data_IF_384401652046
#
_entry.id   IF_384401652046
#
_cell.length_a   1.000
_cell.length_b   1.000
_cell.length_c   1.000
_cell.angle_alpha   90.00
_cell.angle_beta   90.00
_cell.angle_gamma   90.00
#
_symmetry.space_group_name_H-M   'P 1'
#
loop_
_entity.id
_entity.type
_entity.pdbx_description
1 polymer ?
#
# COMPACT_ATOMS: atom_id res chain seq x y z
N UNK A 1 18.96 -30.71 21.84
CA UNK A 1 18.22 -29.73 22.37
C UNK A 1 18.58 -28.00 22.27
N UNK A 2 19.85 -27.78 22.91
CA UNK A 2 20.27 -26.72 23.20
C UNK A 2 20.06 -25.57 21.00
N UNK A 3 20.32 -26.89 20.40
CA UNK A 3 20.51 -26.44 18.88
C UNK A 3 19.23 -26.24 18.28
N UNK A 4 17.91 -26.76 18.82
CA UNK A 4 16.98 -26.42 18.62
C UNK A 4 16.71 -25.18 19.25
N UNK A 5 15.98 -24.88 19.99
CA UNK A 5 16.00 -23.47 21.05
C UNK A 5 16.65 -22.49 20.37
N UNK A 6 18.20 -22.99 20.18
CA UNK A 6 19.05 -21.98 19.05
C UNK A 6 17.84 -21.37 17.74
N UNK A 7 17.52 -22.19 16.79
CA UNK A 7 16.86 -22.40 15.74
C UNK A 7 15.50 -21.61 15.62
N UNK A 8 14.88 -22.13 16.96
CA UNK A 8 13.72 -21.05 16.88
C UNK A 8 13.80 -20.05 17.50
N UNK A 9 14.57 -19.14 18.66
CA UNK A 9 15.31 -18.13 18.38
C UNK A 9 15.58 -17.27 17.32
N UNK A 10 16.32 -18.08 16.38
CA UNK A 10 16.68 -17.10 15.05
C UNK A 10 15.38 -16.93 14.23
N UNK A 11 14.61 -18.20 14.30
CA UNK A 11 13.74 -17.90 13.46
C UNK A 11 12.29 -16.67 14.14
N UNK A 12 12.51 -16.94 14.82
CA UNK A 12 11.23 -15.95 15.94
C UNK A 12 11.87 -14.26 15.88
N UNK A 13 13.32 -14.40 16.07
CA UNK A 13 14.11 -13.15 15.86
C UNK A 13 13.43 -12.29 13.92
N UNK A 14 14.01 -13.52 13.42
CA UNK A 14 14.01 -12.88 11.74
C UNK A 14 12.38 -12.16 11.76
N UNK A 15 11.54 -13.26 12.25
CA UNK A 15 9.73 -13.08 11.65
C UNK A 15 9.78 -11.59 12.06
N UNK A 16 9.81 -11.30 13.86
CA UNK A 16 9.91 -10.29 14.70
C UNK A 16 10.90 -8.98 13.99
N UNK A 17 11.96 -9.35 13.34
CA UNK A 17 12.33 -7.98 12.81
C UNK A 17 11.49 -7.83 11.16
N UNK A 18 11.26 -8.73 10.40
CA UNK A 18 10.30 -8.21 9.30
C UNK A 18 9.30 -7.74 9.48
N UNK A 19 8.33 -8.11 11.03
CA UNK A 19 7.43 -7.34 11.36
C UNK A 19 7.44 -5.70 11.50
N UNK A 20 8.86 -5.44 12.28
CA UNK A 20 9.32 -4.21 12.67
C UNK A 20 10.04 -2.85 11.48
N UNK A 21 9.61 -3.53 10.73
CA UNK A 21 10.68 -3.31 9.48
C UNK A 21 9.63 -1.66 8.76
N UNK A 22 10.01 -0.55 9.03
CA UNK A 22 9.21 0.25 8.34
C UNK A 22 8.62 0.02 7.14
N UNK A 23 7.73 0.75 6.82
CA UNK A 23 7.74 1.24 5.64
C UNK A 23 8.16 2.27 4.89
N UNK A 24 8.31 1.90 3.79
CA UNK A 24 9.47 2.73 2.74
C UNK A 24 8.58 3.50 1.52
N UNK A 25 8.27 4.73 1.78
CA UNK A 25 7.55 4.77 0.58
C UNK A 25 8.52 5.60 -0.63
N UNK A 26 8.79 5.15 -1.56
CA UNK A 26 9.95 5.11 -2.41
C UNK A 26 9.33 6.27 -3.63
N UNK A 27 8.21 6.51 -4.45
CA UNK A 27 7.66 7.72 -4.44
C UNK A 27 6.02 7.72 -4.67
N UNK A 28 5.58 8.54 -4.99
CA UNK A 28 4.20 8.91 -5.08
C UNK A 28 3.98 9.48 -6.70
N UNK A 29 3.13 8.56 -7.50
CA UNK A 29 2.45 9.22 -8.47
C UNK A 29 1.10 9.58 -8.62
N UNK A 30 0.71 10.76 -8.82
CA UNK A 30 -0.77 10.95 -9.03
C UNK A 30 -1.12 11.81 -10.46
N UNK A 31 -2.53 11.09 -10.65
CA UNK A 31 -2.84 11.42 -11.63
C UNK A 31 -4.80 11.70 -11.44
N UNK A 32 -5.11 13.28 -10.82
CA UNK A 32 -6.18 13.87 -10.50
C UNK A 32 -6.99 13.09 -9.39
N UNK A 33 -7.84 12.21 -9.09
CA UNK A 33 -8.14 11.71 -7.70
C UNK A 33 -7.71 10.62 -7.72
N UNK A 34 -6.38 10.06 -8.20
CA UNK A 34 -5.49 8.84 -8.31
C UNK A 34 -4.32 9.14 -7.90
N UNK A 35 -4.14 7.85 -7.14
CA UNK A 35 -2.55 8.26 -6.71
C UNK A 35 -2.39 6.56 -6.59
N UNK A 36 -0.88 6.53 -7.04
CA UNK A 36 -0.06 5.63 -6.68
C UNK A 36 0.93 5.22 -5.47
N UNK A 37 1.06 4.66 -4.57
CA UNK A 37 2.22 5.16 -4.03
C UNK A 37 3.38 3.94 -3.98
N UNK A 38 4.47 3.69 -4.47
CA UNK A 38 5.28 2.62 -4.15
C UNK A 38 5.95 2.74 -3.01
N UNK A 39 5.33 1.37 -2.37
CA UNK A 39 6.51 0.97 -1.32
C UNK A 39 7.33 0.19 -1.28
N UNK A 40 8.12 0.09 -0.37
CA UNK A 40 9.05 -1.52 -0.04
C UNK A 40 8.49 -1.78 1.81
N UNK A 41 8.54 -2.55 1.87
CA UNK A 41 8.44 -3.60 3.36
C UNK A 41 6.91 -3.18 3.67
N UNK A 42 6.17 -3.44 2.95
CA UNK A 42 4.42 -2.71 3.25
C UNK A 42 4.16 -4.38 4.18
N UNK A 43 3.24 -3.96 5.29
CA UNK A 43 2.89 -5.12 5.97
C UNK A 43 2.20 -6.33 4.95
N UNK A 44 2.08 -7.49 6.06
CA UNK A 44 1.78 -8.45 5.39
C UNK A 44 0.62 -9.14 5.55
N UNK A 45 -0.09 -8.38 6.23
CA UNK A 45 -1.35 -9.18 6.75
C UNK A 45 -1.97 -7.82 6.36
N UNK A 46 -3.80 -8.09 5.90
CA UNK A 46 -4.95 -6.82 5.55
C UNK A 46 -4.91 -5.76 6.86
N UNK A 47 -5.14 -6.74 7.88
CA UNK A 47 -4.91 -5.89 9.38
C UNK A 47 -4.43 -4.66 9.43
N UNK A 48 -2.94 -5.43 8.94
CA UNK A 48 -1.70 -4.28 9.26
C UNK A 48 -1.60 -3.48 8.41
N UNK A 49 -2.08 -3.56 7.24
CA UNK A 49 -2.21 -2.52 5.84
C UNK A 49 -3.00 -1.74 6.31
N UNK A 50 -4.01 -1.66 7.24
CA UNK A 50 -5.46 -0.89 7.37
C UNK A 50 -4.70 -0.38 8.20
N UNK A 51 -4.01 -0.85 9.24
CA UNK A 51 -3.68 -0.02 10.48
C UNK A 51 -2.78 0.88 10.12
N UNK A 52 -1.38 0.85 8.95
CA UNK A 52 -0.61 1.31 8.65
C UNK A 52 -1.11 2.81 8.36
N UNK A 53 -2.24 2.42 7.40
CA UNK A 53 -2.74 3.60 6.77
C UNK A 53 -3.61 4.49 7.41
N UNK A 54 -4.26 3.53 8.55
CA UNK A 54 -4.62 4.61 9.64
C UNK A 54 -3.69 5.68 10.64
N UNK A 55 -2.42 4.92 10.78
CA UNK A 55 -1.52 5.71 11.38
C UNK A 55 -0.80 6.88 10.79
N UNK A 56 -1.11 7.12 9.57
CA UNK A 56 -0.48 7.43 8.21
C UNK A 56 -0.78 8.30 7.60
N UNK A 57 -2.08 8.25 7.03
CA UNK A 57 -2.64 8.96 6.03
C UNK A 57 -2.48 10.61 6.28
N UNK A 58 -2.42 10.85 8.09
CA UNK A 58 -1.89 12.24 7.56
C UNK A 58 -0.66 12.65 7.17
N UNK A 59 0.42 11.94 7.66
CA UNK A 59 1.82 12.28 6.98
C UNK A 59 1.65 12.09 5.59
N UNK A 60 0.84 11.42 4.96
CA UNK A 60 0.55 11.18 3.42
C UNK A 60 -0.02 12.80 2.89
N UNK A 61 -0.95 13.21 3.88
CA UNK A 61 -1.78 14.42 2.95
C UNK A 61 -0.72 15.28 3.47
N UNK A 62 0.25 15.59 4.40
CA UNK A 62 0.69 16.81 4.70
C UNK A 62 2.57 16.64 3.70
N UNK A 63 2.66 15.33 3.55
CA UNK A 63 4.13 15.29 2.74
C UNK A 63 3.96 15.12 0.88
N UNK A 64 2.74 14.46 0.72
CA UNK A 64 2.61 14.29 -0.50
C UNK A 64 1.11 15.03 -0.69
N UNK A 65 0.32 15.45 -0.26
CA UNK A 65 -1.03 16.14 -0.73
C UNK A 65 -1.90 14.77 -1.12
N UNK A 66 -2.02 14.08 -0.70
CA UNK A 66 -2.91 12.90 -1.10
C UNK A 66 -4.11 12.35 0.16
N UNK A 67 -5.16 11.70 0.33
CA UNK A 67 -5.64 11.76 -1.48
C UNK A 67 -6.07 13.14 -1.71
N UNK A 68 -6.20 13.49 -3.11
CA UNK A 68 -7.01 14.99 -3.88
C UNK A 68 -8.27 14.34 -4.31
N UNK A 69 -9.36 14.66 -3.16
CA UNK A 69 -10.39 13.87 -3.65
C UNK A 69 -10.95 14.73 -5.06
N UNK A 70 -12.13 13.98 -5.67
CA UNK A 70 -12.66 14.90 -6.98
C UNK A 70 -13.88 16.00 -6.12
N UNK A 71 -14.41 16.73 -6.93
CA UNK A 71 -15.29 17.47 -6.60
C UNK A 71 -16.76 16.53 -5.63
N UNK A 72 -17.10 15.26 -5.96
CA UNK A 72 -17.98 14.88 -5.77
C UNK A 72 -17.25 14.18 -4.47
N UNK A 73 -16.00 14.42 -4.05
CA UNK A 73 -15.20 13.61 -3.00
C UNK A 73 -14.81 12.39 -2.96
N UNK A 74 -14.76 11.92 -4.44
CA UNK A 74 -14.12 10.27 -4.70
C UNK A 74 -12.52 10.32 -4.57
N UNK A 75 -12.02 9.34 -4.50
CA UNK A 75 -10.34 9.08 -4.70
C UNK A 75 -10.14 7.89 -4.37
N UNK A 76 -8.70 7.50 -4.87
CA UNK A 76 -8.46 6.40 -5.22
C UNK A 76 -6.38 6.13 -4.73
N UNK A 77 -6.43 5.48 -3.91
CA UNK A 77 -5.01 4.86 -3.42
C UNK A 77 -4.54 3.76 -3.55
N UNK A 78 -3.97 3.63 -4.49
CA UNK A 78 -3.30 2.32 -4.89
C UNK A 78 -1.57 2.44 -4.31
N UNK A 79 -1.50 1.38 -3.41
CA UNK A 79 0.06 0.70 -3.02
C UNK A 79 0.43 -0.26 -3.97
N UNK A 80 1.61 -0.14 -4.49
CA UNK A 80 2.37 -1.08 -5.25
C UNK A 80 3.89 -1.31 -4.53
N UNK A 81 4.07 -2.84 -4.23
CA UNK A 81 5.30 -3.30 -4.28
C UNK A 81 6.06 -2.83 -5.08
N UNK A 82 7.39 -1.31 -5.10
CA UNK A 82 8.50 -1.32 -6.19
C UNK A 82 9.27 -2.62 -6.71
N UNK A 83 9.38 -3.34 -5.68
CA UNK A 83 9.80 -4.70 -6.18
C UNK A 83 11.45 -4.47 -7.10
N UNK A 84 11.15 -4.91 -8.14
CA UNK A 84 13.45 -4.52 -8.71
C UNK A 84 13.04 -2.99 -9.66
N UNK A 85 12.07 -2.21 -9.23
CA UNK A 85 12.32 -0.83 -9.43
C UNK A 85 11.71 -0.58 -10.68
N UNK A 86 11.87 0.92 -11.43
CA UNK A 86 11.73 1.34 -12.90
C UNK A 86 12.05 0.39 -13.41
N UNK A 87 11.35 0.05 -14.60
CA UNK A 87 12.00 -0.50 -15.91
C UNK A 87 11.30 -0.06 -16.62
N UNK A 88 11.79 -0.43 -18.29
CA UNK A 88 10.97 -0.01 -19.21
C UNK A 88 9.58 -1.03 -19.59
N UNK A 89 8.89 -0.99 -20.28
CA UNK A 89 7.34 -1.20 -20.78
C UNK A 89 8.19 -2.43 -21.65
N UNK A 90 8.49 -2.22 -22.56
CA UNK A 90 8.92 -3.71 -23.20
C UNK A 90 7.83 -4.02 -23.60
N UNK A 91 7.85 -5.63 -23.79
CA UNK A 91 6.97 -6.40 -24.30
C UNK A 91 5.39 -7.06 -22.93
N UNK A 92 6.10 -6.65 -21.70
CA UNK A 92 5.30 -6.86 -20.55
C UNK A 92 4.09 -5.92 -20.42
N UNK A 93 3.08 -6.46 -19.90
CA UNK A 93 2.28 -5.71 -18.86
C UNK A 93 2.44 -5.37 -18.13
N UNK A 94 3.25 -3.71 -17.88
CA UNK A 94 3.69 -2.87 -16.44
C UNK A 94 3.08 -1.71 -16.26
N UNK A 95 2.89 -1.61 -14.92
CA UNK A 95 2.51 -0.07 -14.50
C UNK A 95 3.27 1.09 -14.90
N UNK A 96 3.10 1.45 -15.99
CA UNK A 96 3.53 2.94 -16.32
C UNK A 96 3.26 4.12 -15.61
N UNK A 97 4.58 4.92 -15.64
CA UNK A 97 4.00 6.76 -15.19
C UNK A 97 4.45 7.53 -16.12
N UNK A 98 3.22 8.38 -16.84
CA UNK A 98 3.60 9.35 -17.80
C UNK A 98 4.21 10.55 -17.43
N UNK A 99 4.02 10.88 -15.99
CA UNK A 99 4.27 11.85 -15.22
C UNK A 99 6.31 12.28 -15.00
N UNK A 100 6.77 10.76 -15.28
CA UNK A 100 8.22 10.59 -15.42
C UNK A 100 8.78 10.86 -16.98
N UNK A 101 9.61 11.85 -17.29
CA UNK A 101 10.34 11.62 -18.78
C UNK A 101 11.56 10.65 -19.24
N UNK A 102 11.10 9.81 -18.96
CA UNK A 102 11.94 8.60 -19.05
C UNK A 102 11.17 7.59 -19.45
N UNK A 103 12.00 6.56 -20.25
CA UNK A 103 10.86 5.15 -20.90
C UNK A 103 12.03 3.99 -19.87
N UNK A 104 12.45 4.55 -18.80
CA UNK A 104 12.24 3.52 -17.72
C UNK A 104 11.25 3.92 -16.75
N UNK A 105 9.99 3.84 -16.98
CA UNK A 105 9.14 4.42 -15.41
C UNK A 105 8.01 3.33 -15.91
N UNK A 106 8.17 2.29 -15.69
CA UNK A 106 7.71 1.62 -15.33
C UNK A 106 7.63 0.79 -13.94
N UNK A 107 6.63 -0.21 -13.09
CA UNK A 107 6.55 -1.16 -12.35
C UNK A 107 6.56 -2.48 -12.69
N UNK A 108 6.26 -3.34 -12.12
CA UNK A 108 5.94 -4.79 -12.59
C UNK A 108 4.18 -4.55 -11.59
N UNK A 109 3.10 -4.92 -12.10
CA UNK A 109 2.07 -4.83 -11.24
C UNK A 109 1.49 -5.86 -10.43
N UNK A 110 1.67 -5.44 -9.14
CA UNK A 110 2.13 -5.74 -7.90
C UNK A 110 1.66 -4.74 -6.72
N UNK A 111 0.26 -4.50 -7.09
CA UNK A 111 -0.82 -4.44 -6.62
C UNK A 111 -0.87 -4.63 -5.12
N UNK A 112 -0.96 -4.19 -4.08
CA UNK A 112 -1.09 -4.72 -2.52
C UNK A 112 -2.01 -4.11 -1.79
N UNK A 113 -2.71 -3.16 -1.65
CA UNK A 113 -3.65 -2.35 -1.09
C UNK A 113 -4.25 -1.55 -1.89
N UNK A 114 -5.55 -1.44 -1.79
CA UNK A 114 -5.94 -0.25 -2.00
C UNK A 114 -6.96 0.65 -1.29
N UNK A 115 -7.50 2.24 -0.52
CA UNK A 115 -7.83 2.53 -0.11
C UNK A 115 -8.67 4.22 -1.01
N UNK A 116 -10.15 3.35 -1.38
CA UNK A 116 -11.37 3.93 -2.03
C UNK A 116 -12.00 4.80 -1.32
N UNK A 117 -12.84 5.67 -1.99
CA UNK A 117 -13.82 6.56 -1.14
C UNK A 117 -14.61 6.93 -2.64
N UNK A 118 -16.17 6.58 -2.74
CA UNK A 118 -16.94 7.30 -3.34
C UNK A 118 -18.00 7.58 -3.32
N UNK A 119 -17.98 8.68 -3.80
CA UNK A 119 -19.35 10.08 -2.66
C UNK A 119 -19.15 10.53 -1.61
N UNK A 120 -19.91 10.36 -0.88
CA UNK A 120 -20.24 10.07 0.52
C UNK A 120 -20.10 8.68 1.53
N UNK A 121 -20.07 7.94 1.00
CA UNK A 121 -19.76 6.58 0.83
C UNK A 121 -18.37 6.38 1.72
N UNK A 122 -18.73 5.45 2.80
CA UNK A 122 -17.18 5.05 3.71
C UNK A 122 -16.07 4.62 3.04
N UNK A 123 -14.87 4.98 3.46
CA UNK A 123 -13.77 4.40 2.92
C UNK A 123 -13.92 3.08 3.03
N UNK A 124 -13.32 2.80 1.74
CA UNK A 124 -13.18 1.16 1.53
C UNK A 124 -11.45 0.59 1.28
N UNK A 125 -11.71 -0.57 2.64
CA UNK A 125 -10.11 -1.04 2.17
C UNK A 125 -10.21 -2.00 1.01
N UNK A 126 -9.38 -2.33 -0.19
CA UNK A 126 -9.30 -3.41 -0.47
C UNK A 126 -7.81 -4.28 -0.65
N UNK A 127 -7.95 -5.24 -0.85
CA UNK A 127 -6.66 -6.29 -0.75
C UNK A 127 -7.07 -7.47 -1.49
N UNK A 128 -6.08 -8.40 -1.75
CA UNK A 128 -6.50 -9.49 -2.02
C UNK A 128 -7.35 -10.69 -1.86
N UNK A 129 -7.51 -10.27 -0.37
CA UNK A 129 -8.19 -11.36 0.49
C UNK A 129 -9.70 -10.67 0.49
N UNK A 130 -10.07 -9.60 -0.06
CA UNK A 130 -11.28 -8.98 0.27
C UNK A 130 -11.48 -7.93 0.07
N UNK A 131 -12.63 -6.86 0.82
CA UNK A 131 -12.52 -5.59 1.01
C UNK A 131 -13.22 -5.29 2.64
N UNK A 132 -13.10 -4.35 2.87
CA UNK A 132 -13.09 -3.74 4.46
C UNK A 132 -13.19 -2.69 4.73
N UNK A 133 -14.29 -2.21 5.56
CA UNK A 133 -14.74 -1.30 5.90
C UNK A 133 -14.93 -1.22 7.66
N UNK A 134 -14.86 0.11 8.33
CA UNK A 134 -14.75 0.65 9.79
C UNK A 134 -15.95 1.05 10.12
N UNK A 135 -16.90 -0.05 11.18
CA UNK A 135 -17.93 0.23 11.66
C UNK A 135 -17.77 2.22 12.73
N UNK A 136 -18.79 1.72 13.47
CA UNK A 136 -19.06 3.30 13.96
C UNK A 136 -18.04 3.06 15.14
N UNK A 137 -17.40 2.25 15.89
CA UNK A 137 -16.74 1.97 16.95
C UNK A 137 -14.91 2.22 15.84
N UNK A 138 -14.88 2.06 14.66
CA UNK A 138 -13.42 2.02 14.18
C UNK A 138 -12.83 0.22 13.94
N UNK A 139 -13.64 -0.51 14.23
CA UNK A 139 -13.36 -1.74 13.76
C UNK A 139 -13.54 -2.61 12.59
N UNK A 140 -12.71 -2.90 12.05
CA UNK A 140 -12.43 -3.26 10.96
C UNK A 140 -13.18 -4.67 10.68
N UNK A 141 -14.25 -4.70 9.72
CA UNK A 141 -15.29 -5.24 9.35
C UNK A 141 -14.67 -5.55 7.51
N UNK A 142 -14.83 -6.92 7.25
CA UNK A 142 -14.56 -7.68 6.65
C UNK A 142 -16.03 -7.80 5.60
N UNK A 143 -15.90 -6.99 4.28
CA UNK A 143 -17.27 -7.13 3.12
C UNK A 143 -17.29 -8.41 2.49
N UNK A 144 -18.24 -9.35 2.34
CA UNK A 144 -18.37 -10.32 1.21
C UNK A 144 -19.00 -9.44 -0.40
#
# INVERSE_FOLDING_TARGET
MALLLLAGCVVAGYWYWLCLRPVEIVAVHEEDNHASVLVKNFPLTDKGKINWWRKNKNLLKEKYNIPKPSSSGNFTIIFWLFGDGYQEEGKYDRRCFDDMKTKVNCIDKNAVFAVRKYHNDDIIFATYEGRYTLDKNSNIIKNE
#
